data_IF_904726606655
#
_entry.id   IF_904726606655
#
_cell.length_a   1.000
_cell.length_b   1.000
_cell.length_c   1.000
_cell.angle_alpha   90.00
_cell.angle_beta   90.00
_cell.angle_gamma   90.00
#
_symmetry.space_group_name_H-M   'P 1'
#
loop_
_entity.id
_entity.type
_entity.pdbx_description
1 polymer ?
#
# COMPACT_ATOMS: atom_id res chain seq x y z
N UNK A 1 -4.54 -16.81 2.62
CA UNK A 1 -4.48 -15.57 2.79
C UNK A 1 -4.23 -14.87 1.48
N UNK A 2 -2.80 -15.20 1.04
CA UNK A 2 -2.36 -13.62 -0.25
C UNK A 2 -3.30 -14.94 -1.40
N UNK A 3 -3.58 -15.79 -1.63
CA UNK A 3 -4.61 -16.66 -2.48
C UNK A 3 -5.85 -15.91 -2.80
N UNK A 4 -6.31 -15.98 -1.33
CA UNK A 4 -7.72 -15.56 -1.40
C UNK A 4 -8.47 -13.96 -1.97
N UNK A 5 -7.21 -13.18 -2.16
CA UNK A 5 -7.55 -11.91 -2.57
C UNK A 5 -7.19 -11.55 -4.21
N UNK A 6 -7.66 -10.67 -4.71
CA UNK A 6 -7.43 -10.32 -6.43
C UNK A 6 -6.23 -9.13 -6.40
N UNK A 7 -6.12 -8.43 -5.31
CA UNK A 7 -5.08 -7.43 -4.98
C UNK A 7 -4.85 -7.26 -3.28
N UNK A 8 -3.53 -7.17 -3.22
CA UNK A 8 -2.77 -6.70 -2.11
C UNK A 8 -1.91 -5.68 -1.88
N UNK A 9 -2.52 -4.81 -1.20
CA UNK A 9 -1.97 -3.56 -0.98
C UNK A 9 -1.20 -3.20 0.11
N UNK A 10 0.13 -3.03 -0.54
CA UNK A 10 1.44 -2.84 0.36
C UNK A 10 2.26 -0.99 0.92
N UNK A 11 2.30 -0.30 2.04
CA UNK A 11 2.63 0.79 2.48
C UNK A 11 4.14 1.12 1.94
N UNK A 12 4.81 -0.08 1.50
CA UNK A 12 6.33 -0.07 0.97
C UNK A 12 7.14 -1.10 0.06
N UNK A 13 7.96 -0.52 -0.62
CA UNK A 13 8.79 -1.66 -1.89
C UNK A 13 9.38 -3.27 -1.01
N UNK A 14 9.72 -2.72 -0.04
CA UNK A 14 10.24 -3.62 0.98
C UNK A 14 9.12 -4.57 0.60
N UNK A 15 8.14 -4.58 1.31
CA UNK A 15 7.06 -5.34 1.89
C UNK A 15 6.49 -5.90 0.47
N UNK A 16 6.57 -5.43 -0.57
CA UNK A 16 6.52 -6.29 -1.89
C UNK A 16 7.60 -7.95 -2.10
N UNK A 17 8.98 -7.26 -1.85
CA UNK A 17 9.71 -8.43 -1.60
C UNK A 17 9.27 -9.40 -0.15
N UNK A 18 8.86 -8.82 0.63
CA UNK A 18 8.51 -9.40 1.82
C UNK A 18 7.31 -10.83 1.82
N UNK A 19 6.02 -10.24 0.96
CA UNK A 19 4.85 -10.84 0.02
C UNK A 19 5.51 -11.82 -0.86
N UNK A 20 6.82 -11.59 -1.80
CA UNK A 20 6.63 -12.14 -2.66
C UNK A 20 7.88 -13.26 -2.04
N UNK A 21 8.33 -13.35 -0.93
CA UNK A 21 9.21 -14.35 -0.17
C UNK A 21 8.10 -15.77 0.26
N UNK A 22 6.59 -14.69 0.74
CA UNK A 22 5.92 -15.62 1.52
C UNK A 22 4.92 -16.76 0.24
N UNK A 23 4.53 -15.80 -0.31
CA UNK A 23 3.57 -16.61 -1.54
C UNK A 23 4.56 -16.11 -2.91
N UNK A 24 5.47 -16.27 -3.88
CA UNK A 24 5.65 -15.76 -5.11
C UNK A 24 4.78 -15.59 -5.90
N UNK A 25 3.88 -16.43 -6.39
CA UNK A 25 2.43 -16.41 -7.13
C UNK A 25 1.87 -15.36 -6.64
N UNK A 26 1.67 -14.31 -5.66
CA UNK A 26 1.05 -13.29 -5.51
C UNK A 26 1.65 -11.60 -5.88
N UNK A 27 3.37 -12.13 -6.44
CA UNK A 27 3.60 -10.74 -6.93
C UNK A 27 3.23 -10.19 -8.06
N UNK A 28 2.63 -10.56 -8.45
CA UNK A 28 1.94 -10.14 -10.17
C UNK A 28 0.54 -9.13 -9.44
N UNK A 29 -0.03 -9.16 -8.04
CA UNK A 29 -1.19 -8.86 -7.76
C UNK A 29 -1.04 -8.10 -6.28
N UNK A 30 0.25 -8.02 -6.12
CA UNK A 30 1.05 -7.18 -4.74
C UNK A 30 1.43 -5.80 -5.67
N UNK A 31 0.73 -4.31 -4.84
CA UNK A 31 1.00 -3.24 -5.32
C UNK A 31 1.58 -2.34 -4.06
N UNK A 32 1.82 -0.84 -4.43
CA UNK A 32 1.98 -0.23 -3.61
C UNK A 32 0.52 0.36 -3.13
N UNK A 33 0.18 0.78 -1.81
CA UNK A 33 -1.21 1.74 -1.77
C UNK A 33 -0.83 3.40 -2.35
N UNK A 34 0.33 4.22 -2.29
CA UNK A 34 0.71 4.67 -3.33
C UNK A 34 0.82 4.88 -4.34
N UNK A 35 0.90 3.76 -5.40
CA UNK A 35 0.86 3.29 -6.95
C UNK A 35 0.39 4.50 -7.59
N UNK A 36 -0.53 5.40 -7.09
CA UNK A 36 -1.45 6.02 -7.81
C UNK A 36 -0.69 7.54 -7.32
N UNK A 37 0.07 7.23 -6.22
CA UNK A 37 0.79 8.47 -6.12
C UNK A 37 2.05 8.92 -6.57
N UNK A 38 2.20 8.48 -7.71
CA UNK A 38 3.71 8.54 -8.09
C UNK A 38 4.70 7.38 -7.77
N UNK A 39 3.71 5.99 -6.98
CA UNK A 39 4.81 4.77 -6.54
C UNK A 39 5.22 4.93 -5.67
N UNK A 40 4.88 6.14 -4.66
CA UNK A 40 5.12 6.43 -2.94
C UNK A 40 4.83 6.00 -2.27
N UNK A 41 5.99 5.64 -1.34
CA UNK A 41 5.87 4.53 0.11
C UNK A 41 5.05 5.64 1.29
N UNK A 42 4.56 4.91 1.74
CA UNK A 42 3.91 5.29 3.26
C UNK A 42 4.71 4.73 4.51
N UNK A 43 5.51 5.88 5.12
CA UNK A 43 6.15 5.60 6.09
C UNK A 43 4.91 4.98 7.33
N UNK A 44 5.97 4.48 8.28
CA UNK A 44 5.34 3.91 9.57
C UNK A 44 5.01 4.49 10.63
N UNK A 45 4.27 5.51 10.77
CA UNK A 45 4.00 6.22 12.25
C UNK A 45 4.27 5.95 13.49
N UNK A 46 4.34 4.61 13.65
CA UNK A 46 4.84 3.19 14.40
C UNK A 46 5.74 4.43 15.92
N UNK A 47 4.86 4.73 16.95
CA UNK A 47 5.74 5.76 17.98
C UNK A 47 6.51 6.98 17.55
N UNK A 48 5.66 7.27 16.55
CA UNK A 48 6.30 8.87 16.02
C UNK A 48 5.36 10.18 17.25
N UNK A 49 5.48 11.01 16.36
CA UNK A 49 4.63 11.94 16.98
C UNK A 49 3.14 11.86 16.31
N UNK A 50 2.53 12.57 17.15
CA UNK A 50 0.66 13.34 16.11
C UNK A 50 0.86 13.37 15.05
N UNK A 51 1.50 14.51 14.81
CA UNK A 51 1.68 15.20 13.79
C UNK A 51 1.83 14.25 12.78
N UNK A 52 3.64 13.59 13.04
CA UNK A 52 3.55 11.99 11.66
C UNK A 52 2.62 11.43 11.70
N UNK A 53 1.53 11.11 12.24
CA UNK A 53 -0.27 10.16 11.96
C UNK A 53 -0.45 10.70 11.29
N UNK A 54 -1.08 12.30 11.51
CA UNK A 54 -1.97 12.86 11.14
C UNK A 54 -1.13 13.00 9.05
N UNK A 55 0.09 13.43 9.25
CA UNK A 55 0.72 13.19 7.85
C UNK A 55 0.47 11.92 6.67
N UNK A 56 0.75 11.32 8.01
CA UNK A 56 0.25 9.35 7.07
C UNK A 56 -1.11 8.90 6.96
N UNK A 57 -1.70 9.90 7.88
CA UNK A 57 -3.59 9.59 7.71
C UNK A 57 -3.95 10.55 6.31
N UNK A 58 -3.19 11.88 6.15
CA UNK A 58 -3.41 12.24 5.17
C UNK A 58 -2.76 11.36 3.54
N UNK A 59 -1.89 11.11 3.32
CA UNK A 59 -1.03 10.34 2.62
C UNK A 59 -2.34 8.65 2.19
N UNK A 60 -2.68 7.97 3.12
CA UNK A 60 -3.38 7.05 3.03
C UNK A 60 -5.11 7.72 2.48
N UNK A 61 -5.43 8.35 2.78
CA UNK A 61 -6.90 9.25 2.77
C UNK A 61 -6.68 9.43 0.84
N UNK A 62 -5.92 9.87 0.33
CA UNK A 62 -5.49 10.82 -0.74
C UNK A 62 -5.03 8.91 -1.70
N UNK A 63 -4.76 8.26 -1.24
CA UNK A 63 -4.12 7.52 -1.96
C UNK A 63 -5.05 6.05 -2.07
N UNK A 64 -5.70 5.66 -1.10
CA UNK A 64 -6.98 5.04 -1.20
C UNK A 64 -8.45 5.88 -2.34
N UNK A 65 -8.49 7.03 -2.17
CA UNK A 65 -9.61 7.91 -3.11
C UNK A 65 -8.82 7.28 -4.35
N UNK A 66 -7.75 7.77 -5.06
CA UNK A 66 -7.34 7.33 -6.17
C UNK A 66 -7.37 5.43 -6.61
N UNK A 67 -6.87 4.77 -5.86
CA UNK A 67 -7.52 3.20 -5.61
C UNK A 67 -9.24 3.53 -6.31
N UNK A 68 -9.68 3.69 -4.92
CA UNK A 68 -11.03 3.76 -5.65
C UNK A 68 -11.82 4.28 -7.36
N UNK A 69 -10.77 5.30 -7.51
CA UNK A 69 -11.13 6.05 -8.82
C UNK A 69 -10.79 4.95 -9.86
N UNK A 70 -9.96 4.26 -9.63
CA UNK A 70 -9.33 2.95 -10.62
C UNK A 70 -10.16 2.17 -10.60
N UNK A 71 -10.54 1.43 -9.56
CA UNK A 71 -11.52 0.57 -9.24
C UNK A 71 -12.70 0.14 -9.97
N UNK A 72 -13.60 1.38 -9.21
CA UNK A 72 -14.95 1.69 -10.20
C UNK A 72 -14.68 2.02 -11.60
N UNK A 73 -13.72 2.00 -12.47
CA UNK A 73 -13.58 2.71 -13.92
C UNK A 73 -13.76 0.97 -14.54
#
# INVERSE_FOLDING_TARGET
MCRDFDLILVMEKRHVEQVNRIDPAARGKTMLLGHWLNQQEIADPYKKSREAFEEVYGLLENATQKWVNVLSR
#
